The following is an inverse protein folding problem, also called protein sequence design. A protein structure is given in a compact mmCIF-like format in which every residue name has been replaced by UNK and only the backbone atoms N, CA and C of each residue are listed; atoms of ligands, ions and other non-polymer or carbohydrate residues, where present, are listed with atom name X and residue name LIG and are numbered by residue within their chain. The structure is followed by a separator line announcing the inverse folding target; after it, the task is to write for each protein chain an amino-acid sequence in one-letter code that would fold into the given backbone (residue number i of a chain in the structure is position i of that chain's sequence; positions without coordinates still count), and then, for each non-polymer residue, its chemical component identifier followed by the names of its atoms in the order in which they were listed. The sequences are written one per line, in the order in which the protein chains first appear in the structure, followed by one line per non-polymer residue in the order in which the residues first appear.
data_IF_047269830761
#
_entry.id   IF_047269830761
#
_cell.length_a   1.000
_cell.length_b   1.000
_cell.length_c   1.000
_cell.angle_alpha   90.00
_cell.angle_beta   90.00
_cell.angle_gamma   90.00
#
_symmetry.space_group_name_H-M   'P 1'
#
loop_
_entity.id
_entity.type
_entity.pdbx_description
1 polymer ?
#
# COMPACT_ATOMS: atom_id res chain seq x y z
N UNK A 1 -2.63 -11.61 10.63
CA UNK A 1 -2.27 -10.22 10.86
C UNK A 1 -1.20 -9.83 10.17
N UNK A 2 -0.86 -8.71 9.27
CA UNK A 2 0.13 -8.86 8.43
C UNK A 2 1.41 -9.04 9.34
N UNK A 3 1.05 -8.22 10.43
CA UNK A 3 3.05 -8.16 10.48
C UNK A 3 3.72 -9.08 10.94
N UNK A 4 2.87 -10.36 11.46
CA UNK A 4 3.18 -11.61 11.69
C UNK A 4 3.72 -12.10 9.89
N UNK A 5 2.76 -12.46 9.52
CA UNK A 5 2.70 -13.11 7.82
C UNK A 5 3.93 -12.65 7.45
N UNK A 6 4.39 -11.18 7.44
CA UNK A 6 5.83 -10.41 6.73
C UNK A 6 7.11 -10.66 7.99
N UNK A 7 7.07 -11.04 8.70
CA UNK A 7 8.13 -11.33 10.22
C UNK A 7 8.30 -10.73 10.25
N UNK A 8 7.94 -9.13 10.37
CA UNK A 8 8.00 -8.08 11.21
C UNK A 8 8.86 -8.52 12.65
N UNK A 9 10.05 -7.88 12.73
CA UNK A 9 9.99 -7.64 14.44
C UNK A 9 10.04 -6.42 14.90
N UNK A 10 9.32 -6.28 16.01
CA UNK A 10 9.29 -5.03 16.63
C UNK A 10 7.27 -4.88 16.93
N UNK A 11 7.62 -3.72 17.31
CA UNK A 11 5.60 -3.49 18.00
C UNK A 11 4.82 -3.21 16.48
N UNK A 12 3.55 -2.80 17.02
CA UNK A 12 2.89 -2.16 16.22
C UNK A 12 2.90 -0.86 15.54
N UNK A 13 3.77 -0.05 16.69
CA UNK A 13 4.07 1.61 16.84
C UNK A 13 5.59 1.35 15.43
N UNK A 14 6.42 0.43 15.96
CA UNK A 14 7.10 0.18 15.00
C UNK A 14 7.36 0.16 13.99
N UNK A 15 6.13 -0.99 13.42
CA UNK A 15 5.72 -1.25 12.04
C UNK A 15 5.23 0.07 11.38
N UNK A 16 4.28 0.51 12.07
CA UNK A 16 3.68 2.16 11.33
C UNK A 16 5.13 3.14 10.77
N UNK A 17 5.94 2.86 11.77
CA UNK A 17 7.18 4.29 11.49
C UNK A 17 7.63 3.90 10.43
N UNK A 18 7.88 2.04 9.94
CA UNK A 18 8.62 1.62 9.09
C UNK A 18 8.06 2.32 8.37
N UNK A 19 6.38 1.69 7.70
CA UNK A 19 5.83 2.33 6.66
C UNK A 19 5.69 3.28 6.11
N UNK A 20 6.16 4.46 6.96
CA UNK A 20 5.90 6.06 6.68
C UNK A 20 7.33 6.22 6.66
N UNK A 21 8.69 5.55 7.38
CA UNK A 21 9.85 6.37 7.10
C UNK A 21 10.78 5.42 5.78
N UNK A 22 10.13 4.89 5.42
CA UNK A 22 10.98 3.75 4.32
C UNK A 22 10.96 4.59 3.27
N UNK A 23 12.38 4.71 2.82
CA UNK A 23 11.95 4.86 0.92
C UNK A 23 11.51 3.94 0.52
N UNK A 24 11.86 2.69 0.50
CA UNK A 24 11.09 1.42 -0.25
C UNK A 24 9.34 2.17 -0.78
N UNK A 25 9.01 2.78 0.66
CA UNK A 25 7.04 3.32 -0.19
C UNK A 25 7.08 4.23 -0.65
N UNK A 26 8.42 4.70 -0.98
CA UNK A 26 8.43 6.83 -1.64
C UNK A 26 8.64 6.34 -2.84
N UNK A 27 8.30 7.48 -4.16
CA UNK A 27 8.71 7.85 -5.42
C UNK A 27 9.45 8.99 -5.07
N UNK A 28 11.20 8.76 -5.82
CA UNK A 28 11.80 10.27 -6.02
C UNK A 28 10.94 11.42 -6.91
N UNK A 29 10.17 10.24 -8.24
CA UNK A 29 9.64 11.54 -9.23
C UNK A 29 7.92 11.59 -8.75
N UNK A 30 7.17 12.77 -8.97
CA UNK A 30 6.41 12.92 -8.82
C UNK A 30 5.62 12.25 -10.21
N UNK A 31 6.13 12.00 -11.08
CA UNK A 31 5.63 11.08 -12.36
C UNK A 31 5.17 9.95 -11.50
N UNK A 32 5.81 9.01 -11.21
CA UNK A 32 5.65 7.91 -10.82
C UNK A 32 5.21 7.55 -9.71
N UNK A 33 4.71 8.61 -8.76
CA UNK A 33 3.67 9.15 -7.68
C UNK A 33 2.09 8.31 -8.52
N UNK A 34 1.94 9.50 -9.22
CA UNK A 34 0.78 9.89 -10.28
C UNK A 34 0.24 8.48 -11.00
N UNK A 35 1.20 7.24 -11.43
CA UNK A 35 1.66 6.41 -12.35
C UNK A 35 0.90 5.38 -11.59
N UNK A 36 1.86 4.77 -10.35
CA UNK A 36 1.59 3.86 -9.38
C UNK A 36 -0.11 4.54 -8.42
N UNK A 37 -0.25 5.11 -8.27
CA UNK A 37 -1.81 5.64 -7.79
C UNK A 37 -2.89 5.43 -9.17
N UNK A 38 -2.65 5.65 -9.74
CA UNK A 38 -3.81 5.41 -10.64
C UNK A 38 -3.68 3.92 -11.19
N UNK A 39 -2.90 3.32 -11.14
CA UNK A 39 -2.85 1.43 -11.56
C UNK A 39 -3.15 1.33 -10.52
N UNK A 40 -3.26 1.48 -9.38
CA UNK A 40 -3.72 0.60 -8.16
C UNK A 40 -5.53 1.03 -8.03
N UNK A 41 -5.66 2.26 -8.41
CA UNK A 41 -7.09 2.53 -8.32
C UNK A 41 -7.49 1.74 -9.43
N UNK A 42 -7.01 1.76 -10.91
CA UNK A 42 -7.74 1.04 -12.01
C UNK A 42 -7.96 -0.27 -11.04
N UNK A 43 -7.09 -0.82 -11.06
CA UNK A 43 -6.67 -2.32 -10.38
C UNK A 43 -7.93 -2.80 -9.24
N UNK A 44 -8.18 -1.78 -7.97
CA UNK A 44 -9.10 -1.59 -7.33
C UNK A 44 -10.59 -1.55 -8.05
N UNK A 45 -10.85 -0.83 -8.52
CA UNK A 45 -11.65 -0.63 -9.54
C UNK A 45 -12.34 -1.40 -10.48
N UNK A 46 -11.28 -2.40 -11.03
CA UNK A 46 -12.20 -3.54 -11.66
C UNK A 46 -12.81 -4.55 -10.67
N UNK A 47 -11.93 -4.94 -9.36
CA UNK A 47 -12.38 -5.63 -8.44
C UNK A 47 -13.76 -5.06 -7.76
N UNK A 48 -14.46 -3.69 -7.57
CA UNK A 48 -15.16 -3.61 -6.45
C UNK A 48 -16.50 -3.68 -6.74
N UNK A 49 -16.98 -4.12 -8.18
CA UNK A 49 -17.79 -5.07 -8.53
C UNK A 49 -18.56 -6.27 -8.02
N UNK A 50 -17.44 -6.99 -7.44
CA UNK A 50 -17.71 -8.29 -6.81
C UNK A 50 -18.27 -7.82 -5.74
N UNK A 51 -18.11 -7.19 -5.05
CA UNK A 51 -18.68 -6.47 -3.51
C UNK A 51 -20.06 -5.40 -3.53
N UNK A 52 -19.71 -4.79 -4.68
CA UNK A 52 -20.88 -3.78 -4.44
C UNK A 52 -21.49 -3.75 -6.07
N UNK A 53 -21.67 -4.78 -6.61
CA UNK A 53 -22.71 -4.64 -7.49
C UNK A 53 -23.99 -4.56 -6.77
N UNK A 54 -24.99 -3.67 -7.47
CA UNK A 54 -26.22 -4.07 -6.95
C UNK A 54 -27.32 -4.72 -8.05
#
# INVERSE_FOLDING_TARGET
MIIKEVNFKGDFTDFIRFLRTDPQFYTNEPRDLIEKASYITRKMAAKLPKWFSV
#
